data_IF_934523638161
#
_entry.id   IF_934523638161
#
_cell.length_a   1.000
_cell.length_b   1.000
_cell.length_c   1.000
_cell.angle_alpha   90.00
_cell.angle_beta   90.00
_cell.angle_gamma   90.00
#
_symmetry.space_group_name_H-M   'P 1'
#
loop_
_entity.id
_entity.type
_entity.pdbx_description
1 polymer ?
#
# COMPACT_ATOMS: atom_id res chain seq x y z
N UNK A 1 -4.00 15.32 -14.94
CA UNK A 1 -4.41 13.79 -14.39
C UNK A 1 -4.08 13.11 -15.00
N UNK A 2 -3.89 13.71 -16.96
CA UNK A 2 -2.99 12.86 -18.35
C UNK A 2 -2.30 11.69 -17.59
N UNK A 3 -0.63 12.57 -17.46
CA UNK A 3 0.87 11.65 -17.35
C UNK A 3 0.62 10.37 -17.11
N UNK A 4 -0.54 10.11 -15.69
CA UNK A 4 -0.36 8.39 -15.09
C UNK A 4 -0.96 7.56 -16.01
N UNK A 5 -2.09 8.15 -16.56
CA UNK A 5 -3.30 7.45 -17.76
C UNK A 5 -2.19 7.20 -18.66
N UNK A 6 -1.47 8.18 -19.07
CA UNK A 6 -0.65 8.07 -20.45
C UNK A 6 0.81 7.03 -20.58
N UNK A 7 1.02 6.87 -19.84
CA UNK A 7 2.39 6.15 -19.37
C UNK A 7 2.16 4.57 -19.06
N UNK A 8 0.49 4.66 -18.27
CA UNK A 8 -0.20 2.95 -17.52
C UNK A 8 0.67 2.79 -16.71
N UNK A 9 1.24 1.96 -15.89
CA UNK A 9 1.32 0.81 -14.99
C UNK A 9 2.67 0.66 -15.49
N UNK A 10 3.11 -0.09 -16.98
CA UNK A 10 4.33 -0.19 -17.72
C UNK A 10 5.19 1.31 -17.93
N UNK A 11 4.72 2.05 -18.03
CA UNK A 11 5.52 3.38 -17.57
C UNK A 11 6.01 3.78 -17.18
N UNK A 12 4.81 3.19 -15.35
CA UNK A 12 5.51 3.65 -14.50
C UNK A 12 6.90 2.32 -13.56
N UNK A 13 6.96 1.23 -13.91
CA UNK A 13 7.55 0.58 -13.90
C UNK A 13 8.99 0.69 -14.63
N UNK A 14 8.68 0.75 -16.03
CA UNK A 14 10.15 1.77 -16.85
C UNK A 14 11.14 3.10 -15.57
N UNK A 15 10.24 3.41 -15.23
CA UNK A 15 10.60 4.78 -14.15
C UNK A 15 10.93 4.06 -12.50
N UNK A 16 10.68 3.35 -12.03
CA UNK A 16 11.50 2.19 -11.47
C UNK A 16 12.42 1.47 -12.01
N UNK A 17 12.23 0.54 -12.98
CA UNK A 17 13.72 -0.02 -13.46
C UNK A 17 14.81 0.99 -13.56
N UNK A 18 14.79 2.31 -14.06
CA UNK A 18 15.45 3.38 -14.43
C UNK A 18 16.45 4.20 -12.92
N UNK A 19 15.61 4.12 -12.10
CA UNK A 19 15.84 4.10 -10.74
C UNK A 19 16.86 3.35 -10.03
N UNK A 20 16.57 2.00 -10.54
CA UNK A 20 17.67 1.05 -10.29
C UNK A 20 18.76 0.79 -11.04
N UNK A 21 18.64 1.10 -12.28
CA UNK A 21 20.21 1.35 -12.97
C UNK A 21 20.97 2.39 -12.77
N UNK A 22 20.65 3.88 -12.21
CA UNK A 22 21.20 5.17 -12.19
C UNK A 22 21.98 4.52 -10.39
N UNK A 23 21.16 3.58 -10.12
CA UNK A 23 21.97 3.03 -8.30
C UNK A 23 22.73 1.67 -8.70
N UNK A 24 23.18 1.75 -9.63
CA UNK A 24 23.54 -0.10 -9.89
C UNK A 24 24.95 0.20 -11.02
N UNK A 25 26.55 0.39 -10.07
CA UNK A 25 27.36 0.27 -10.45
C UNK A 25 28.12 -1.61 -10.51
N UNK A 26 27.14 -2.28 -10.48
CA UNK A 26 27.44 -3.48 -10.43
C UNK A 26 27.49 -4.18 -11.39
N UNK A 27 28.25 -5.40 -11.97
CA UNK A 27 28.41 -6.29 -12.89
C UNK A 27 27.02 -6.94 -13.19
N UNK A 28 26.34 -7.00 -14.25
CA UNK A 28 25.02 -7.32 -14.45
C UNK A 28 25.17 -9.25 -14.25
N UNK A 29 26.22 -9.61 -14.51
CA UNK A 29 26.38 -11.11 -14.85
C UNK A 29 26.58 -11.87 -12.88
N UNK A 30 26.89 -10.92 -12.40
CA UNK A 30 26.99 -11.51 -10.74
C UNK A 30 25.06 -11.37 -9.98
N UNK A 31 25.22 -12.82 -9.81
CA UNK A 31 23.70 -13.61 -8.86
C UNK A 31 23.56 -12.26 -7.53
N UNK A 32 22.64 -11.61 -7.82
CA UNK A 32 22.25 -10.87 -6.29
C UNK A 32 21.01 -11.79 -5.46
N UNK A 33 21.22 -11.29 -3.94
CA UNK A 33 20.19 -11.56 -3.05
C UNK A 33 19.16 -10.89 -2.87
N UNK A 34 17.87 -11.57 -2.88
CA UNK A 34 16.53 -10.57 -2.67
C UNK A 34 15.56 -10.75 -2.14
N UNK A 35 15.79 -10.05 -0.81
CA UNK A 35 14.86 -10.24 0.04
C UNK A 35 13.44 -9.31 0.15
N UNK A 36 12.07 -10.16 0.07
CA UNK A 36 11.12 -10.02 0.31
C UNK A 36 9.92 -9.55 1.23
N UNK A 37 9.85 -8.29 1.54
CA UNK A 37 8.85 -8.21 2.62
C UNK A 37 7.65 -7.82 2.15
N UNK A 38 6.60 -8.16 2.89
CA UNK A 38 5.62 -7.06 3.10
C UNK A 38 4.81 -5.93 3.85
N UNK A 39 4.34 -4.49 3.15
CA UNK A 39 4.05 -3.87 4.10
C UNK A 39 2.29 -3.18 3.53
N UNK A 40 1.76 -2.44 4.61
CA UNK A 40 0.27 -1.70 4.21
C UNK A 40 0.63 -0.48 3.66
N UNK A 41 0.18 -0.48 2.59
CA UNK A 41 0.02 1.03 2.03
C UNK A 41 -1.34 1.59 2.33
N UNK A 42 -1.55 2.17 3.61
CA UNK A 42 -2.75 2.76 4.06
C UNK A 42 -3.04 3.62 2.93
N UNK A 43 -4.66 3.39 2.44
CA UNK A 43 -5.78 4.35 1.76
C UNK A 43 -5.72 5.78 2.88
N UNK A 44 -5.83 6.63 1.80
CA UNK A 44 -6.43 7.94 2.20
C UNK A 44 -8.07 7.96 2.33
N UNK A 45 -8.48 7.25 3.78
CA UNK A 45 -9.81 7.07 3.85
C UNK A 45 -10.11 7.43 5.35
N UNK A 46 -10.99 7.73 5.90
CA UNK A 46 -11.67 8.17 7.09
C UNK A 46 -11.79 6.21 7.57
N UNK A 47 -11.22 6.30 8.77
CA UNK A 47 -11.49 5.15 9.71
C UNK A 47 -13.00 4.89 9.51
N UNK A 48 -13.14 3.56 9.51
CA UNK A 48 -14.18 2.82 8.87
C UNK A 48 -15.20 2.52 9.82
N UNK A 49 -16.02 2.98 10.27
CA UNK A 49 -17.12 2.81 11.39
C UNK A 49 -18.34 2.42 10.56
N UNK A 50 -19.20 1.38 10.66
CA UNK A 50 -20.58 0.91 10.19
C UNK A 50 -21.21 2.32 9.79
N UNK A 51 -21.71 3.06 11.24
CA UNK A 51 -21.93 4.31 11.24
C UNK A 51 -21.21 5.65 10.34
N UNK A 52 -20.23 5.75 10.42
CA UNK A 52 -19.88 6.78 9.00
C UNK A 52 -20.67 6.31 7.82
N UNK A 53 -20.49 5.31 7.63
CA UNK A 53 -20.69 4.47 6.25
C UNK A 53 -22.19 4.62 6.30
N UNK A 54 -23.66 4.80 7.17
CA UNK A 54 -24.52 4.72 7.29
C UNK A 54 -24.87 6.26 6.91
N UNK A 55 -24.11 7.24 7.82
CA UNK A 55 -24.66 8.38 7.55
C UNK A 55 -24.01 8.99 5.86
N UNK A 56 -23.10 8.59 5.47
CA UNK A 56 -22.81 9.12 4.12
C UNK A 56 -23.70 8.99 2.59
N UNK A 57 -23.82 7.22 3.28
CA UNK A 57 -25.06 7.05 2.71
C UNK A 57 -26.42 7.42 2.74
N UNK A 58 -27.14 7.90 3.55
CA UNK A 58 -27.91 9.07 4.09
C UNK A 58 -27.80 10.49 3.27
N UNK A 59 -26.52 10.62 3.25
CA UNK A 59 -25.94 11.96 2.80
C UNK A 59 -26.07 12.15 1.11
N UNK A 60 -25.32 10.76 0.77
CA UNK A 60 -25.53 10.91 -0.79
C UNK A 60 -26.91 10.18 -1.36
N UNK A 61 -27.61 9.76 -0.92
CA UNK A 61 -28.77 9.73 -1.76
C UNK A 61 -29.45 10.78 -1.55
N UNK A 62 -29.57 11.55 -0.35
CA UNK A 62 -30.20 13.16 -0.50
C UNK A 62 -29.51 13.92 -1.90
N UNK A 63 -28.50 13.81 -1.97
CA UNK A 63 -27.55 14.18 -3.21
C UNK A 63 -27.94 14.08 -4.24
N UNK A 64 -27.74 12.24 -4.79
CA UNK A 64 -28.65 11.53 -5.75
C UNK A 64 -30.22 12.36 -5.91
N UNK A 65 -31.01 12.33 -5.08
CA UNK A 65 -32.66 12.51 -5.45
C UNK A 65 -31.95 14.09 -6.02
N UNK A 66 -31.59 14.99 -5.12
CA UNK A 66 -31.77 16.30 -5.56
C UNK A 66 -31.15 16.54 -7.21
N UNK A 67 -30.39 16.15 -7.33
CA UNK A 67 -29.55 15.91 -8.83
C UNK A 67 -30.79 15.56 -9.96
N UNK A 68 -31.06 14.50 -9.57
CA UNK A 68 -32.18 13.20 -10.46
C UNK A 68 -33.55 14.15 -10.15
N UNK A 69 -33.96 15.10 -9.79
CA UNK A 69 -35.67 15.31 -9.83
C UNK A 69 -36.23 14.55 -8.88
N UNK A 70 -35.91 13.92 -8.27
CA UNK A 70 -36.94 12.99 -7.32
C UNK A 70 -36.93 13.14 -5.78
N UNK A 71 -38.26 13.63 -5.52
CA UNK A 71 -38.88 14.41 -4.61
C UNK A 71 -38.70 12.61 -3.80
N UNK A 72 -38.37 13.01 -2.09
CA UNK A 72 -38.18 11.96 -1.15
C UNK A 72 -39.11 12.18 -0.39
N UNK A 73 -39.99 11.47 -0.15
CA UNK A 73 -40.67 11.63 1.51
C UNK A 73 -40.05 11.78 2.77
N UNK A 74 -39.22 11.90 3.19
CA UNK A 74 -38.60 12.14 3.94
C UNK A 74 -36.98 12.40 4.01
N UNK A 75 -36.13 13.79 4.35
CA UNK A 75 -35.39 14.00 3.86
C UNK A 75 -33.75 12.99 4.98
N UNK A 76 -34.57 13.23 5.95
CA UNK A 76 -33.97 12.88 7.57
C UNK A 76 -33.18 13.48 8.01
N UNK A 77 -32.60 14.29 7.22
CA UNK A 77 -31.54 15.43 7.48
C UNK A 77 -31.13 15.80 9.24
N UNK A 78 -31.84 16.15 9.47
CA UNK A 78 -32.26 16.88 11.34
C UNK A 78 -32.51 15.35 12.21
N UNK A 79 -32.63 14.13 11.98
CA UNK A 79 -32.58 12.85 12.72
C UNK A 79 -31.45 12.72 12.33
N UNK A 80 -30.88 12.14 11.76
CA UNK A 80 -29.51 11.90 11.28
C UNK A 80 -28.33 12.80 12.28
N UNK A 81 -28.55 14.15 12.09
CA UNK A 81 -27.44 14.97 13.07
C UNK A 81 -28.09 14.57 14.61
N UNK A 82 -28.99 14.73 14.52
CA UNK A 82 -29.26 14.21 16.87
C UNK A 82 -28.55 12.31 16.26
N UNK A 83 -29.13 11.71 15.56
CA UNK A 83 -28.16 10.56 15.90
C UNK A 83 -27.39 10.27 15.96
N UNK A 84 -26.59 11.24 14.99
CA UNK A 84 -25.00 11.16 15.64
C UNK A 84 -24.29 11.80 16.58
N UNK A 85 -24.96 12.34 17.21
CA UNK A 85 -24.77 13.16 18.85
C UNK A 85 -24.76 12.00 19.75
N UNK A 86 -26.30 11.35 19.77
CA UNK A 86 -26.04 9.93 20.24
C UNK A 86 -25.39 8.63 20.20
N UNK A 87 -24.71 8.93 18.94
CA UNK A 87 -23.62 7.79 18.74
C UNK A 87 -22.33 7.75 19.36
N UNK A 88 -21.70 9.33 19.12
CA UNK A 88 -20.58 10.03 19.56
C UNK A 88 -20.90 10.00 21.54
N UNK A 89 -21.92 10.88 22.01
CA UNK A 89 -22.23 11.40 23.10
C UNK A 89 -22.68 10.60 24.26
N UNK A 90 -23.64 9.65 23.50
CA UNK A 90 -24.42 9.20 24.61
C UNK A 90 -24.28 7.34 24.52
N UNK A 91 -23.36 6.77 24.97
CA UNK A 91 -23.00 5.24 25.31
C UNK A 91 -24.11 4.24 25.41
N UNK A 92 -25.08 5.07 25.83
CA UNK A 92 -26.19 4.06 26.47
C UNK A 92 -27.53 4.24 25.28
N UNK A 93 -27.43 5.18 24.24
CA UNK A 93 -28.48 5.39 23.02
C UNK A 93 -27.64 5.13 22.05
N UNK A 94 -26.33 5.00 21.90
CA UNK A 94 -25.12 4.80 20.37
C UNK A 94 -25.81 3.09 19.68
N UNK A 95 -26.07 2.20 20.61
CA UNK A 95 -26.59 0.99 19.86
C UNK A 95 -28.00 0.91 19.14
N UNK A 96 -28.95 1.88 19.71
CA UNK A 96 -30.06 1.43 19.47
C UNK A 96 -30.21 2.99 18.22
N UNK A 97 -29.16 4.00 18.36
CA UNK A 97 -29.30 5.13 17.53
C UNK A 97 -28.62 4.29 16.26
N UNK A 98 -27.25 3.79 16.11
CA UNK A 98 -26.96 2.75 15.36
C UNK A 98 -28.20 1.98 14.68
N UNK A 99 -28.84 1.36 14.93
CA UNK A 99 -29.74 0.28 14.09
C UNK A 99 -30.89 1.71 13.39
N UNK A 100 -31.37 2.55 14.61
CA UNK A 100 -31.90 3.62 13.70
C UNK A 100 -31.63 4.25 12.21
N UNK A 101 -30.23 4.25 12.56
CA UNK A 101 -29.64 4.92 11.75
C UNK A 101 -29.38 4.17 10.01
N UNK A 102 -29.16 2.86 10.22
CA UNK A 102 -29.24 1.42 9.51
C UNK A 102 -30.44 1.75 9.06
N UNK A 103 -31.81 1.82 9.27
CA UNK A 103 -33.10 1.49 9.04
C UNK A 103 -33.39 3.02 8.29
N UNK A 104 -32.75 4.30 8.60
CA UNK A 104 -32.71 4.75 7.84
C UNK A 104 -32.07 5.45 6.52
N UNK A 105 -30.97 4.94 6.06
CA UNK A 105 -30.10 4.35 5.36
C UNK A 105 -30.95 3.57 4.04
N UNK A 106 -31.05 2.59 4.44
CA UNK A 106 -31.94 1.40 3.97
C UNK A 106 -33.24 1.88 3.16
N UNK A 107 -33.93 2.62 4.06
CA UNK A 107 -35.37 3.36 3.71
C UNK A 107 -35.22 4.00 1.72
N UNK A 108 -33.83 5.20 2.05
CA UNK A 108 -33.49 6.02 1.19
C UNK A 108 -33.19 4.99 0.11
N UNK A 109 -31.99 4.44 0.71
CA UNK A 109 -31.48 3.44 -0.68
C UNK A 109 -32.66 2.92 -1.46
N UNK A 110 -33.64 1.86 -0.43
CA UNK A 110 -34.75 1.45 -1.55
C UNK A 110 -35.95 2.18 -2.43
N UNK A 111 -36.05 3.69 -2.10
CA UNK A 111 -36.51 4.93 -2.26
C UNK A 111 -36.13 5.23 -3.74
N UNK A 112 -34.64 5.32 -3.47
CA UNK A 112 -33.86 5.91 -4.73
C UNK A 112 -34.04 4.33 -5.65
N UNK A 113 -33.99 3.20 -5.15
CA UNK A 113 -33.82 2.18 -6.22
C UNK A 113 -35.08 2.06 -6.78
N UNK A 114 -36.26 2.27 -6.47
CA UNK A 114 -37.36 2.04 -7.33
C UNK A 114 -38.11 3.73 -8.01
N UNK A 115 -37.68 4.87 -7.54
CA UNK A 115 -37.82 6.00 -8.24
C UNK A 115 -37.07 6.29 -9.76
N UNK A 116 -35.61 5.75 -9.70
CA UNK A 116 -34.67 6.15 -10.32
C UNK A 116 -35.08 5.06 -11.17
N UNK A 117 -34.32 5.68 -12.92
CA UNK A 117 -34.33 4.43 -14.06
C UNK A 117 -33.71 3.88 -14.09
N UNK A 118 -33.55 2.25 -14.80
CA UNK A 118 -32.70 1.50 -14.97
C UNK A 118 -31.25 1.94 -15.44
N UNK A 119 -31.56 3.03 -16.01
CA UNK A 119 -30.10 3.11 -17.14
C UNK A 119 -29.29 4.36 -16.27
N UNK A 120 -29.95 4.81 -15.07
CA UNK A 120 -29.37 5.66 -13.97
C UNK A 120 -27.89 5.49 -14.02
N UNK A 121 -26.77 6.63 -13.95
CA UNK A 121 -25.24 6.61 -13.98
C UNK A 121 -25.38 6.05 -12.14
N UNK A 122 -26.26 6.09 -11.44
CA UNK A 122 -26.24 6.32 -9.85
C UNK A 122 -26.48 4.56 -9.51
N UNK A 123 -26.94 3.80 -10.09
CA UNK A 123 -27.08 2.25 -9.90
C UNK A 123 -26.37 1.63 -9.33
N UNK A 124 -24.63 1.91 -9.93
CA UNK A 124 -23.66 0.92 -9.41
C UNK A 124 -23.42 1.55 -8.17
N UNK A 125 -23.43 2.71 -7.50
CA UNK A 125 -23.55 3.44 -6.51
C UNK A 125 -24.66 2.90 -5.34
N UNK A 126 -25.51 2.90 -5.83
CA UNK A 126 -26.76 1.86 -4.64
C UNK A 126 -26.60 0.88 -4.93
N UNK A 127 -26.15 -0.10 -5.29
CA UNK A 127 -25.57 -1.57 -5.36
C UNK A 127 -24.50 -1.67 -4.30
N UNK A 128 -23.52 -0.39 -4.66
CA UNK A 128 -22.81 -0.50 -3.63
C UNK A 128 -23.22 -0.54 -1.67
N UNK A 129 -24.59 0.86 -1.98
CA UNK A 129 -24.79 1.13 -0.75
C UNK A 129 -25.67 -0.15 -0.10
N UNK A 130 -26.30 -0.94 -1.20
CA UNK A 130 -27.14 -2.46 -0.78
C UNK A 130 -26.27 -3.45 0.33
N UNK A 131 -25.01 -3.59 -0.77
CA UNK A 131 -23.95 -4.39 0.01
C UNK A 131 -23.48 -4.00 1.09
N UNK A 132 -23.37 -2.61 1.78
CA UNK A 132 -23.02 -2.01 3.03
C UNK A 132 -23.48 -1.85 3.87
N UNK A 133 -25.42 -1.86 3.40
CA UNK A 133 -26.57 -2.23 4.77
C UNK A 133 -26.45 -3.52 5.00
N UNK A 134 -26.20 -4.41 3.83
CA UNK A 134 -26.43 -6.51 4.29
C UNK A 134 -24.92 -6.55 4.84
N UNK A 135 -23.65 -5.98 4.56
CA UNK A 135 -22.99 -6.61 5.43
C UNK A 135 -22.85 -6.74 7.17
N UNK A 136 -22.41 -7.43 7.32
CA UNK A 136 -22.06 -7.97 9.25
C UNK A 136 -20.95 -7.83 8.94
N UNK A 137 -20.56 -8.05 10.87
CA UNK A 137 -18.96 -8.28 11.16
C UNK A 137 -17.91 -9.38 9.98
N UNK A 138 -18.34 -10.13 10.41
CA UNK A 138 -18.10 -11.95 9.58
C UNK A 138 -17.93 -11.77 8.07
N UNK A 139 -18.64 -10.77 7.36
CA UNK A 139 -18.69 -10.90 5.98
C UNK A 139 -17.34 -10.84 5.32
N UNK A 140 -17.15 -11.92 4.50
CA UNK A 140 -16.18 -11.75 3.28
C UNK A 140 -15.77 -10.49 2.66
N UNK A 141 -15.18 -9.99 2.35
CA UNK A 141 -15.01 -8.94 1.16
C UNK A 141 -15.70 -7.58 1.81
N UNK A 142 -15.55 -7.36 3.08
CA UNK A 142 -16.43 -6.10 4.08
C UNK A 142 -15.73 -4.50 2.92
N UNK A 143 -16.45 -3.85 2.69
CA UNK A 143 -16.47 -2.43 2.53
C UNK A 143 -16.39 -2.12 3.73
N UNK A 144 -14.91 -1.17 3.80
CA UNK A 144 -14.46 -0.38 4.82
C UNK A 144 -14.83 1.32 4.35
N UNK A 145 -14.88 1.46 2.82
CA UNK A 145 -15.37 2.74 2.15
C UNK A 145 -16.13 3.20 0.73
N UNK A 146 -16.70 3.68 0.65
CA UNK A 146 -17.65 3.94 -0.32
C UNK A 146 -17.07 4.93 -1.70
N UNK A 147 -16.06 5.23 -1.21
CA UNK A 147 -15.31 6.01 -2.54
C UNK A 147 -14.19 5.03 -2.98
N UNK A 148 -13.76 4.24 -2.04
CA UNK A 148 -12.50 3.17 -2.28
C UNK A 148 -13.02 1.99 -1.92
N UNK A 149 -14.05 1.30 -2.55
CA UNK A 149 -14.73 -0.42 -2.22
C UNK A 149 -13.70 -1.35 -2.28
N UNK A 150 -12.44 -1.17 -2.89
CA UNK A 150 -11.46 -1.62 -2.53
C UNK A 150 -10.18 -2.14 -1.77
N UNK A 151 -10.38 -1.13 -0.82
CA UNK A 151 -9.95 -1.43 0.76
C UNK A 151 -9.79 -2.27 1.19
N UNK A 152 -9.12 -2.92 1.57
CA UNK A 152 -8.83 -4.06 2.78
C UNK A 152 -8.47 -3.51 4.18
N UNK A 153 -9.07 -4.66 5.31
CA UNK A 153 -8.73 -4.14 6.39
C UNK A 153 -7.61 -5.35 7.18
N UNK A 154 -6.38 -5.02 7.22
CA UNK A 154 -4.87 -6.06 6.88
C UNK A 154 -4.85 -5.77 8.51
N UNK A 155 -4.47 -7.02 9.45
CA UNK A 155 -4.26 -7.26 10.29
C UNK A 155 -2.29 -8.11 9.95
N UNK A 156 -1.77 -6.69 10.57
CA UNK A 156 -0.30 -7.44 10.92
C UNK A 156 -0.09 -7.15 12.45
N UNK A 157 0.89 -7.77 13.00
CA UNK A 157 0.42 -8.30 14.73
C UNK A 157 1.17 -7.18 15.18
N UNK A 158 1.47 -5.99 15.26
CA UNK A 158 2.23 -4.54 15.71
C UNK A 158 1.17 -4.60 17.05
N UNK A 159 1.97 -3.92 17.90
CA UNK A 159 1.43 -4.33 19.26
C UNK A 159 0.21 -2.69 19.63
N UNK A 160 0.85 -1.74 18.85
CA UNK A 160 0.25 0.01 18.64
C UNK A 160 -1.09 0.22 17.81
N UNK A 161 -1.09 -0.86 16.20
CA UNK A 161 -1.94 -0.35 15.59
C UNK A 161 -2.71 -2.06 15.29
N UNK A 162 -3.53 -2.67 15.49
CA UNK A 162 -4.08 -3.91 15.25
C UNK A 162 -4.43 -4.15 13.49
N UNK A 163 -5.06 -2.66 13.73
CA UNK A 163 -6.02 -2.92 12.03
C UNK A 163 -5.54 -1.34 10.91
N UNK A 164 -4.78 -2.10 10.01
CA UNK A 164 -4.56 -1.17 8.78
C UNK A 164 -5.85 -1.10 7.78
N UNK A 165 -6.08 -0.02 7.08
CA UNK A 165 -7.00 0.08 5.69
C UNK A 165 -6.46 0.23 4.67
N UNK A 166 -6.22 -0.12 3.87
CA UNK A 166 -5.66 0.19 2.88
C UNK A 166 -5.59 -1.58 2.05
N UNK A 167 -4.40 -1.58 0.95
CA UNK A 167 -3.59 -2.82 0.21
C UNK A 167 -2.48 -3.07 0.42
N UNK A 168 -2.06 -4.35 0.35
CA UNK A 168 -1.16 -5.07 0.86
C UNK A 168 -0.28 -4.69 -0.15
N UNK A 169 1.50 -4.11 0.02
CA UNK A 169 2.49 -4.09 -0.80
C UNK A 169 3.44 -5.17 -0.51
N UNK A 170 4.02 -5.65 -1.45
CA UNK A 170 5.39 -6.73 -1.72
C UNK A 170 6.45 -5.78 -1.83
N UNK A 171 7.12 -5.35 -1.40
CA UNK A 171 8.85 -4.78 -1.74
C UNK A 171 10.08 -5.41 -1.71
N UNK A 172 10.38 -5.42 -2.88
CA UNK A 172 11.73 -6.35 -3.25
C UNK A 172 12.95 -5.39 -2.97
N UNK A 173 13.81 -5.69 -1.94
CA UNK A 173 15.17 -5.09 -1.49
C UNK A 173 16.67 -6.08 -2.11
N UNK A 174 16.90 -5.84 -2.55
CA UNK A 174 18.67 -5.98 -2.52
C UNK A 174 20.03 -6.10 -1.39
N UNK A 175 20.90 -6.72 -1.21
CA UNK A 175 21.49 -6.77 0.20
C UNK A 175 22.38 -5.23 0.69
N UNK A 176 21.96 -4.21 -0.45
CA UNK A 176 23.01 -2.90 -0.72
C UNK A 176 21.61 -2.15 0.22
N UNK A 177 20.42 -2.74 0.23
CA UNK A 177 19.10 -2.03 0.91
C UNK A 177 18.36 -1.09 -0.16
N UNK A 178 18.99 -1.06 -1.44
CA UNK A 178 18.21 -0.52 -2.93
C UNK A 178 16.80 -1.27 -3.51
N UNK A 179 15.73 -0.69 -3.55
CA UNK A 179 13.94 -1.30 -3.42
C UNK A 179 14.48 -1.60 -5.24
N UNK A 180 14.41 -3.22 -5.78
CA UNK A 180 14.37 -3.63 -6.65
C UNK A 180 13.00 -3.79 -7.23
N UNK A 181 12.36 -4.23 -6.74
CA UNK A 181 10.92 -4.35 -7.14
C UNK A 181 9.72 -3.92 -5.91
N UNK A 182 8.63 -3.42 -6.29
CA UNK A 182 7.43 -2.66 -5.42
C UNK A 182 6.10 -3.03 -6.39
N UNK A 183 5.22 -4.28 -5.79
CA UNK A 183 4.19 -4.93 -6.30
C UNK A 183 2.80 -4.49 -5.34
N UNK A 184 1.62 -4.05 -5.50
CA UNK A 184 0.42 -3.72 -5.02
C UNK A 184 -0.46 -4.94 -5.11
N UNK A 185 -1.10 -5.68 -3.90
CA UNK A 185 -2.21 -6.55 -3.81
C UNK A 185 -3.01 -6.20 -2.38
N UNK A 186 -4.20 -7.28 -2.68
CA UNK A 186 -5.20 -6.96 -2.00
C UNK A 186 -4.74 -7.59 -0.33
N UNK A 187 -5.50 -8.66 0.31
CA UNK A 187 -5.38 -9.37 1.13
C UNK A 187 -5.17 -10.88 0.59
N UNK A 188 -4.18 -10.96 0.17
CA UNK A 188 -3.60 -12.02 -0.29
C UNK A 188 -2.50 -13.16 1.04
N UNK A 189 -2.43 -14.15 1.01
CA UNK A 189 -1.84 -14.30 1.60
C UNK A 189 -0.27 -14.40 1.09
N UNK A 190 0.56 -14.11 1.90
CA UNK A 190 1.98 -13.57 1.71
C UNK A 190 2.75 -14.51 1.04
N UNK A 191 2.93 -15.50 1.15
CA UNK A 191 3.27 -16.71 0.31
C UNK A 191 2.80 -16.25 -1.37
N UNK A 192 1.66 -16.33 -1.70
CA UNK A 192 1.32 -16.29 -3.07
C UNK A 192 1.81 -14.38 -3.65
N UNK A 193 1.97 -13.67 -2.90
CA UNK A 193 2.58 -12.56 -3.34
C UNK A 193 3.92 -12.28 -3.74
N UNK A 194 5.03 -13.68 -3.33
CA UNK A 194 5.76 -13.52 -3.37
C UNK A 194 6.44 -13.87 -5.14
N UNK A 195 5.43 -14.87 -6.08
CA UNK A 195 5.71 -15.48 -7.63
C UNK A 195 6.00 -14.05 -8.15
N UNK A 196 4.60 -13.11 -8.28
CA UNK A 196 4.40 -12.13 -9.28
C UNK A 196 5.48 -10.70 -8.44
N UNK A 197 5.97 -10.58 -7.49
CA UNK A 197 6.77 -9.87 -7.14
C UNK A 197 8.27 -10.18 -7.43
N UNK A 198 8.60 -11.47 -7.54
CA UNK A 198 10.43 -11.97 -8.50
C UNK A 198 9.80 -11.75 -9.67
N UNK A 199 8.86 -12.29 -10.62
CA UNK A 199 8.69 -11.80 -11.84
C UNK A 199 8.54 -10.56 -12.08
N UNK A 200 8.30 -9.56 -11.16
CA UNK A 200 8.59 -8.10 -11.25
C UNK A 200 9.90 -7.58 -11.31
N UNK A 201 11.21 -8.56 -10.05
CA UNK A 201 12.33 -7.73 -10.21
C UNK A 201 13.14 -8.39 -11.71
N UNK A 202 12.89 -9.38 -12.07
CA UNK A 202 13.51 -10.34 -13.16
C UNK A 202 13.19 -9.07 -14.27
N UNK A 203 11.61 -8.76 -14.28
CA UNK A 203 11.47 -7.64 -15.52
C UNK A 203 12.45 -6.14 -15.35
N UNK A 204 12.12 -6.04 -14.14
CA UNK A 204 12.92 -4.45 -13.91
C UNK A 204 14.83 -4.80 -13.62
N UNK A 205 14.72 -5.82 -13.51
CA UNK A 205 16.44 -5.94 -12.81
C UNK A 205 16.47 -6.98 -13.53
N UNK A 206 18.00 -6.44 -15.04
CA UNK A 206 17.85 -8.02 -15.52
C UNK A 206 19.64 -8.80 -15.02
N UNK A 207 19.60 -9.19 -13.83
CA UNK A 207 20.24 -9.84 -13.06
C UNK A 207 19.91 -10.87 -12.14
N UNK A 208 20.89 -11.87 -12.64
CA UNK A 208 20.41 -13.64 -12.14
C UNK A 208 20.15 -13.27 -10.29
N UNK A 209 18.94 -13.89 -9.90
CA UNK A 209 18.61 -13.66 -8.61
C UNK A 209 19.33 -15.34 -8.19
N UNK A 210 19.94 -15.67 -6.91
CA UNK A 210 20.51 -16.30 -6.49
C UNK A 210 19.61 -17.03 -5.19
N UNK A 211 19.44 -16.00 -4.33
CA UNK A 211 18.55 -17.15 -2.87
C UNK A 211 17.43 -15.23 -2.78
N UNK A 212 16.45 -15.81 -2.22
CA UNK A 212 15.08 -15.34 -1.94
C UNK A 212 14.77 -15.11 -0.34
N UNK A 213 15.09 -14.51 0.71
CA UNK A 213 15.11 -14.83 2.12
C UNK A 213 13.89 -13.91 2.80
N UNK A 214 12.72 -14.62 2.96
CA UNK A 214 11.91 -14.39 3.14
C UNK A 214 11.62 -15.02 4.70
N UNK A 215 10.26 -14.09 5.53
CA UNK A 215 10.06 -13.89 6.41
C UNK A 215 8.85 -15.32 6.92
N UNK A 216 8.41 -15.52 8.18
CA UNK A 216 7.87 -16.57 8.46
C UNK A 216 6.22 -16.92 7.46
N UNK A 217 6.19 -15.52 7.43
CA UNK A 217 5.12 -15.06 6.79
C UNK A 217 4.92 -15.95 5.44
N UNK A 218 5.51 -16.24 4.91
CA UNK A 218 5.96 -16.80 3.44
C UNK A 218 5.69 -18.41 3.26
N UNK A 219 5.77 -18.52 4.94
CA UNK A 219 5.58 -19.95 4.99
C UNK A 219 4.49 -21.08 3.69
N UNK A 220 5.42 -22.09 3.25
CA UNK A 220 4.85 -23.17 2.53
C UNK A 220 5.45 -22.82 0.99
N UNK A 221 5.99 -21.94 0.78
CA UNK A 221 7.19 -21.69 -0.53
C UNK A 221 8.25 -21.76 -0.39
N UNK A 222 8.95 -23.02 -1.03
CA UNK A 222 10.37 -23.61 -1.16
C UNK A 222 11.10 -23.12 -2.30
N UNK A 223 10.70 -22.95 -3.14
CA UNK A 223 10.76 -22.06 -4.67
C UNK A 223 10.30 -21.43 -5.09
N UNK A 224 10.53 -20.32 -5.88
CA UNK A 224 10.03 -19.30 -7.28
C UNK A 224 10.87 -19.30 -8.09
N UNK A 225 10.12 -19.14 -9.15
CA UNK A 225 11.27 -20.17 -10.66
C UNK A 225 12.37 -20.56 -10.38
N UNK A 226 12.02 -21.42 -9.92
CA UNK A 226 13.39 -22.13 -9.70
C UNK A 226 14.12 -21.92 -8.82
N UNK A 227 14.47 -20.29 -8.43
CA UNK A 227 15.02 -19.50 -7.03
C UNK A 227 14.53 -20.39 -5.65
N UNK A 228 15.56 -20.75 -5.14
CA UNK A 228 15.80 -20.99 -3.47
C UNK A 228 15.17 -20.44 -2.97
N UNK A 229 13.89 -20.46 -1.98
CA UNK A 229 13.21 -19.06 -0.79
C UNK A 229 13.91 -19.72 0.48
N UNK A 230 14.45 -18.90 1.39
CA UNK A 230 15.14 -19.10 2.84
C UNK A 230 14.15 -18.59 3.58
N UNK A 231 13.35 -19.22 4.39
CA UNK A 231 12.80 -18.77 5.65
C UNK A 231 13.34 -19.51 7.20
N UNK A 232 13.28 -18.52 7.65
CA UNK A 232 13.43 -18.49 9.64
C UNK A 232 13.33 -19.99 9.85
N UNK A 233 13.99 -21.27 9.95
CA UNK A 233 13.19 -22.43 11.01
C UNK A 233 13.78 -22.57 12.40
N UNK A 234 13.13 -23.02 12.84
CA UNK A 234 13.66 -23.49 14.30
C UNK A 234 14.71 -24.45 14.20
N UNK A 235 15.25 -24.75 13.97
CA UNK A 235 16.44 -26.09 13.06
C UNK A 235 16.25 -27.20 13.82
N UNK A 236 15.67 -28.23 12.94
CA UNK A 236 15.84 -29.30 12.80
C UNK A 236 16.39 -30.29 12.44
N UNK A 237 17.81 -29.69 11.73
CA UNK A 237 18.25 -29.76 10.87
C UNK A 237 19.87 -30.13 11.03
N UNK A 238 20.76 -31.09 10.61
CA UNK A 238 22.24 -31.11 11.43
C UNK A 238 22.76 -30.26 10.38
N UNK A 239 22.83 -28.58 10.07
CA UNK A 239 23.50 -28.17 9.56
C UNK A 239 25.05 -27.75 9.95
N UNK A 240 25.67 -27.56 9.27
CA UNK A 240 26.94 -27.13 10.08
C UNK A 240 27.08 -25.80 10.26
N UNK A 241 28.43 -25.85 11.28
CA UNK A 241 28.58 -24.43 11.96
C UNK A 241 28.29 -23.41 11.00
N UNK A 242 29.31 -23.40 10.36
CA UNK A 242 29.48 -22.43 8.91
C UNK A 242 28.30 -21.83 8.57
N UNK A 243 26.82 -23.37 8.17
CA UNK A 243 26.17 -22.57 7.48
C UNK A 243 25.18 -22.02 8.36
N UNK A 244 25.21 -22.36 9.55
CA UNK A 244 23.94 -21.81 10.48
C UNK A 244 24.56 -20.17 10.74
N UNK A 245 26.49 -19.97 10.64
CA UNK A 245 26.27 -18.74 10.69
C UNK A 245 26.04 -17.66 9.44
N UNK A 246 26.07 -18.27 8.23
CA UNK A 246 25.97 -17.62 7.25
C UNK A 246 24.52 -17.41 6.88
N UNK A 247 23.45 -18.01 7.43
CA UNK A 247 22.10 -18.00 7.55
C UNK A 247 21.10 -16.62 8.51
N UNK A 248 22.51 -17.02 9.79
CA UNK A 248 22.45 -15.50 10.95
C UNK A 248 22.08 -14.83 9.93
N UNK A 249 23.86 -14.63 9.99
CA UNK A 249 24.21 -12.98 9.12
C UNK A 249 23.07 -12.48 7.98
N UNK A 250 22.46 -13.64 6.85
CA UNK A 250 21.86 -13.14 6.07
C UNK A 250 20.42 -12.29 6.74
N UNK A 251 19.48 -13.33 7.64
CA UNK A 251 18.76 -12.89 8.24
C UNK A 251 19.19 -11.69 9.60
N UNK A 252 20.08 -11.14 9.64
CA UNK A 252 20.61 -10.46 10.14
C UNK A 252 20.38 -9.16 9.76
N UNK A 253 20.86 -9.23 8.38
CA UNK A 253 20.87 -8.11 7.48
C UNK A 253 19.61 -7.80 7.15
N UNK A 254 18.25 -8.42 6.94
CA UNK A 254 17.16 -8.80 7.01
C UNK A 254 16.83 -7.37 7.75
N UNK A 255 17.20 -7.06 9.23
CA UNK A 255 16.71 -6.06 9.94
C UNK A 255 16.88 -4.53 9.66
N UNK A 256 17.60 -4.48 8.44
CA UNK A 256 17.99 -3.79 7.69
C UNK A 256 16.67 -2.82 7.01
N UNK A 257 15.62 -3.70 6.69
CA UNK A 257 14.50 -3.22 5.73
C UNK A 257 13.36 -2.78 6.77
N UNK A 258 13.28 -3.27 7.91
CA UNK A 258 12.64 -2.28 8.73
C UNK A 258 12.56 -0.78 8.53
N UNK A 259 13.53 -0.04 8.69
CA UNK A 259 13.89 1.45 8.41
C UNK A 259 13.93 1.63 7.45
N UNK A 260 14.21 0.96 6.15
CA UNK A 260 13.39 1.07 4.71
C UNK A 260 12.20 1.38 4.50
N UNK A 261 11.36 0.13 4.74
CA UNK A 261 9.88 0.16 5.06
C UNK A 261 9.53 1.79 6.02
N UNK A 262 10.02 1.37 7.15
CA UNK A 262 9.88 3.21 7.57
C UNK A 262 10.41 4.37 6.88
N UNK A 263 11.07 4.37 6.37
CA UNK A 263 11.52 5.75 5.47
C UNK A 263 10.49 5.75 4.09
N UNK A 264 10.00 4.40 4.44
CA UNK A 264 9.18 4.59 2.33
C UNK A 264 7.56 5.51 2.94
N UNK A 265 7.17 4.85 4.09
CA UNK A 265 6.33 5.46 4.69
C UNK A 265 6.17 6.17 5.01
N UNK A 266 7.22 7.40 5.99
CA UNK A 266 7.70 8.47 6.63
C UNK A 266 7.47 9.89 5.06
N UNK A 267 8.86 9.34 4.53
CA UNK A 267 9.00 10.56 3.94
C UNK A 267 8.88 9.99 2.26
N UNK A 268 8.20 8.98 1.85
CA UNK A 268 8.12 8.68 0.53
C UNK A 268 6.52 8.15 0.11
N UNK A 269 5.61 9.03 1.17
CA UNK A 269 4.24 8.59 0.66
C UNK A 269 3.70 7.43 0.73
N UNK A 270 4.63 6.36 1.02
CA UNK A 270 3.67 4.92 1.20
C UNK A 270 2.79 5.09 2.30
N UNK A 271 2.91 5.62 3.48
CA UNK A 271 2.11 5.50 4.09
C UNK A 271 0.85 6.03 4.33
N UNK A 272 0.46 6.62 3.36
CA UNK A 272 -1.22 7.11 2.41
C UNK A 272 -0.74 7.44 1.63
N UNK A 273 -1.76 6.50 1.17
CA UNK A 273 -2.21 6.98 -1.05
C UNK A 273 -3.08 7.30 -0.90
N UNK A 274 -2.70 8.74 -1.94
CA UNK A 274 -3.90 9.53 -2.22
C UNK A 274 -4.73 9.33 -3.75
N UNK A 275 -3.59 8.51 -4.51
CA UNK A 275 -4.18 8.06 -6.02
C UNK A 275 -5.82 6.84 -5.58
N UNK A 276 -6.92 7.39 -6.87
CA UNK A 276 -7.97 6.57 -6.83
C UNK A 276 -7.63 4.87 -7.00
N UNK A 277 -8.27 4.21 -6.66
CA UNK A 277 -8.84 3.03 -6.88
C UNK A 277 -7.20 2.33 -6.92
N UNK A 278 -7.70 0.97 -8.09
CA UNK A 278 -6.67 -0.51 -8.03
C UNK A 278 -4.97 0.10 -8.37
N UNK A 279 -5.47 1.06 -9.76
CA UNK A 279 -4.46 1.67 -10.62
C UNK A 279 -3.60 2.78 -9.50
N UNK A 280 -4.09 3.37 -9.08
CA UNK A 280 -3.77 4.07 -7.93
C UNK A 280 -2.74 3.68 -6.97
N UNK A 281 -2.88 3.05 -6.35
CA UNK A 281 -2.46 2.03 -5.74
C UNK A 281 -1.08 1.45 -5.75
N UNK A 282 -0.86 0.41 -7.07
CA UNK A 282 0.13 0.37 -8.16
C UNK A 282 1.14 1.50 -8.06
N UNK A 283 0.39 2.76 -8.52
CA UNK A 283 1.54 3.68 -8.96
C UNK A 283 2.14 4.16 -7.75
N UNK A 284 1.44 4.16 -6.92
CA UNK A 284 2.05 4.89 -5.63
C UNK A 284 3.25 4.52 -5.01
N UNK A 285 3.04 2.82 -4.78
CA UNK A 285 3.98 2.00 -4.44
C UNK A 285 5.15 2.06 -5.05
N UNK A 286 4.69 1.55 -6.63
CA UNK A 286 6.24 1.95 -7.98
C UNK A 286 6.84 3.47 -7.31
N UNK A 287 6.48 4.44 -7.30
CA UNK A 287 6.53 5.60 -7.54
C UNK A 287 7.33 6.20 -6.18
N UNK A 288 7.01 5.71 -4.66
CA UNK A 288 7.71 5.74 -3.65
C UNK A 288 8.72 4.72 -3.91
N UNK A 289 8.75 3.91 -4.47
CA UNK A 289 10.16 2.66 -4.50
C UNK A 289 11.44 3.69 -4.96
N UNK A 290 10.75 4.02 -6.28
CA UNK A 290 11.21 4.89 -7.36
C UNK A 290 12.24 5.81 -6.52
N UNK A 291 11.83 7.28 -5.59
CA UNK A 291 11.76 8.22 -5.40
C UNK A 291 13.10 7.68 -4.19
N UNK A 292 12.71 6.17 -3.48
CA UNK A 292 13.72 6.64 -2.34
C UNK A 292 15.15 5.88 -3.02
N UNK A 293 15.10 5.27 -4.24
CA UNK A 293 15.96 4.66 -5.16
C UNK A 293 16.67 5.92 -5.54
N UNK A 294 16.29 7.14 -6.20
CA UNK A 294 16.66 8.57 -6.47
C UNK A 294 16.83 9.31 -5.83
N UNK A 295 16.68 9.09 -4.58
CA UNK A 295 17.41 9.92 -3.59
C UNK A 295 18.87 9.50 -2.87
N UNK A 296 18.89 8.21 -2.70
CA UNK A 296 20.32 7.40 -2.44
C UNK A 296 20.50 8.43 -3.81
N UNK A 297 20.17 7.77 -4.97
CA UNK A 297 21.37 8.43 -6.35
C UNK A 297 22.27 9.77 -6.32
N UNK A 298 20.82 10.39 -5.79
CA UNK A 298 21.02 11.85 -5.71
C UNK A 298 21.97 12.49 -4.52
N UNK A 299 22.01 11.40 -3.03
CA UNK A 299 23.19 12.06 -2.07
C UNK A 299 24.35 11.65 -2.70
N UNK A 300 24.81 10.43 -3.01
CA UNK A 300 26.04 10.16 -3.93
C UNK A 300 26.25 11.24 -4.64
N UNK A 301 26.11 11.80 -5.83
CA UNK A 301 25.82 12.62 -6.76
C UNK A 301 26.13 14.32 -6.01
N UNK A 302 25.79 14.27 -5.08
CA UNK A 302 25.90 15.52 -4.46
C UNK A 302 27.10 15.59 -3.22
N UNK A 303 27.45 14.33 -2.46
CA UNK A 303 28.82 13.83 -1.98
C UNK A 303 30.11 13.87 -3.11
N UNK A 304 29.69 13.63 -4.70
CA UNK A 304 30.98 13.72 -5.62
C UNK A 304 31.20 15.04 -6.15
N UNK A 305 29.95 16.35 -6.07
CA UNK A 305 29.82 17.36 -6.42
C UNK A 305 31.09 18.21 -5.04
N UNK A 306 30.74 18.06 -3.81
CA UNK A 306 30.94 18.65 -2.31
C UNK A 306 32.59 18.24 -2.45
N UNK A 307 32.83 16.90 -2.60
CA UNK A 307 34.14 16.54 -3.00
C UNK A 307 35.08 17.12 -3.81
N UNK A 308 34.67 17.31 -5.36
CA UNK A 308 35.56 17.99 -6.55
C UNK A 308 35.40 19.56 -6.24
N UNK A 309 33.85 20.41 -5.67
CA UNK A 309 34.34 21.70 -5.06
C UNK A 309 35.65 21.88 -4.04
N UNK A 310 35.61 20.89 -2.83
CA UNK A 310 36.62 21.21 -1.92
C UNK A 310 37.70 21.03 -2.70
N UNK A 311 38.19 19.89 -3.52
CA UNK A 311 39.92 19.90 -4.23
C UNK A 311 39.77 21.03 -4.86
N UNK A 312 38.77 21.60 -5.42
CA UNK A 312 39.20 22.89 -6.60
C UNK A 312 39.53 24.17 -5.40
N UNK A 313 38.79 24.25 -4.39
CA UNK A 313 39.17 25.37 -3.01
C UNK A 313 40.72 25.32 -2.59
N UNK A 314 41.43 23.47 -2.26
CA UNK A 314 42.98 23.36 -1.81
C UNK A 314 43.60 23.61 -3.07
N UNK A 315 43.18 23.31 -4.08
CA UNK A 315 44.51 23.81 -5.19
C UNK A 315 44.49 25.17 -5.35
N UNK A 316 43.18 25.53 -5.04
CA UNK A 316 43.27 27.16 -5.47
C UNK A 316 44.18 28.17 -4.25
N UNK A 317 44.25 27.27 -3.09
CA UNK A 317 44.82 27.94 -2.29
C UNK A 317 46.23 27.69 -1.95
N UNK A 318 46.37 26.35 -2.77
CA UNK A 318 47.77 26.15 -2.61
C UNK A 318 48.45 26.99 -3.81
N UNK A 319 48.32 27.38 -4.65
CA UNK A 319 48.33 28.19 -5.49
C UNK A 319 48.86 29.77 -5.51
N UNK A 320 47.74 29.99 -4.44
CA UNK A 320 47.90 31.66 -3.62
C UNK A 320 49.28 31.69 -2.94
N UNK A 321 49.60 30.22 -2.40
CA UNK A 321 50.03 30.27 -1.21
C UNK A 321 51.98 30.06 -1.73
N UNK A 322 52.33 30.18 -3.08
CA UNK A 322 53.38 29.53 -3.90
C UNK A 322 53.72 30.78 -4.64
N UNK A 323 52.44 32.52 -5.14
CA UNK A 323 52.91 33.65 -4.92
C UNK A 323 53.41 34.58 -4.37
#
# INVERSE_FOLDING_TARGET
>A
MHFRHRIGEAGFELILAESIRVNDDVDFDKPQVVFVDTTVQEKNITYPTDAKLHMKIVENCRGIAAKSGVTLRQSYARVVKALNRDIRFNKKQSKAARRKLKCIAGRLVRELDRELPLESLHREQIDLYKRVLSQTKDSKNKVYSLHEPSVCCISKGKEHEKWEFGNKVSVAYNEDGLIVGALSFRNEYDGHTLLPAIEQVVRLNHRPIKIVPCDRGYKGVSQVLGIPVLIPSNGKGCKSEYERKKLKKLFAQRAGIEPINGHLKSDHRMGRNFYKGIFGDNINSMLAAAAFNFKRAMNVLLDYILRWILQLFEQNISIKLQN
#
